data_IF_665022860275
#
_entry.id   IF_665022860275
#
_cell.length_a   1.000
_cell.length_b   1.000
_cell.length_c   1.000
_cell.angle_alpha   90.00
_cell.angle_beta   90.00
_cell.angle_gamma   90.00
#
_symmetry.space_group_name_H-M   'P 1'
#
loop_
_entity.id
_entity.type
_entity.pdbx_description
1 polymer ?
#
# COMPACT_ATOMS: atom_id res chain seq x y z
N UNK A 1 -6.01 9.03 13.11
CA UNK A 1 -7.35 9.46 13.28
C UNK A 1 -7.91 7.72 13.08
N UNK A 2 -9.48 7.63 13.92
CA UNK A 2 -9.04 5.97 13.60
C UNK A 2 -9.92 5.94 11.99
N UNK A 3 -9.16 5.22 11.23
CA UNK A 3 -10.31 4.66 9.88
C UNK A 3 -11.06 3.46 10.76
N UNK A 4 -12.23 3.65 9.92
CA UNK A 4 -13.48 2.39 10.25
C UNK A 4 -12.20 1.07 10.00
N UNK A 5 -13.05 0.06 10.10
CA UNK A 5 -12.76 -1.23 10.40
C UNK A 5 -12.64 -1.69 8.85
N UNK A 6 -13.26 -1.19 7.60
CA UNK A 6 -13.30 -1.15 6.72
C UNK A 6 -12.44 -0.63 5.54
N UNK A 7 -11.84 0.57 5.74
CA UNK A 7 -11.05 1.24 5.72
C UNK A 7 -9.20 0.67 5.97
N UNK A 8 -9.35 0.78 7.27
CA UNK A 8 -7.99 -0.27 7.62
C UNK A 8 -8.21 -1.51 6.58
N UNK A 9 -9.15 -2.62 6.29
CA UNK A 9 -8.84 -3.53 5.78
C UNK A 9 -8.94 -2.96 4.09
N UNK A 10 -9.44 -2.18 4.04
CA UNK A 10 -9.09 -2.03 1.92
C UNK A 10 -7.25 -1.38 1.96
N UNK A 11 -6.58 -0.40 3.26
CA UNK A 11 -5.76 0.10 3.13
C UNK A 11 -4.41 -1.24 3.95
N UNK A 12 -4.84 -2.46 4.03
CA UNK A 12 -4.07 -3.84 4.45
C UNK A 12 -4.31 -4.53 3.11
N UNK A 13 -5.11 -3.96 2.25
CA UNK A 13 -5.05 -5.35 1.20
C UNK A 13 -4.21 -4.52 0.21
N UNK A 14 -4.47 -2.83 -0.05
CA UNK A 14 -3.86 -2.15 -1.02
C UNK A 14 -2.19 -2.35 -0.46
N UNK A 15 -2.07 -2.86 0.82
CA UNK A 15 -0.35 -2.63 0.70
C UNK A 15 -0.12 -4.01 0.07
N UNK A 16 -0.63 -4.92 0.95
CA UNK A 16 0.00 -6.63 0.59
C UNK A 16 -0.14 -6.27 -1.20
N UNK A 17 -1.47 -5.86 -1.83
CA UNK A 17 -1.59 -6.11 -3.58
C UNK A 17 -0.25 -5.09 -3.64
N UNK A 18 0.46 -4.02 -3.16
CA UNK A 18 1.96 -3.39 -3.79
C UNK A 18 3.03 -4.53 -3.16
N UNK A 19 3.48 -4.87 -2.01
CA UNK A 19 3.98 -5.84 -1.85
C UNK A 19 4.51 -7.04 -2.74
N UNK A 20 3.04 -7.62 -2.83
CA UNK A 20 3.08 -8.91 -3.81
C UNK A 20 2.91 -8.62 -5.27
N UNK A 21 2.94 -7.52 -5.95
CA UNK A 21 3.07 -7.06 -7.04
C UNK A 21 4.09 -7.45 -8.38
N UNK A 22 5.22 -8.50 -7.33
CA UNK A 22 6.23 -8.80 -8.72
C UNK A 22 5.89 -10.35 -9.01
N UNK A 23 4.36 -11.01 -8.56
CA UNK A 23 4.76 -12.38 -8.70
C UNK A 23 5.05 -13.50 -7.70
N UNK A 24 6.05 -12.75 -7.14
CA UNK A 24 6.74 -13.51 -5.81
C UNK A 24 6.59 -13.36 -4.35
N UNK A 25 5.42 -13.45 -3.46
CA UNK A 25 4.89 -13.03 -2.14
C UNK A 25 5.88 -14.17 -1.41
N UNK A 26 7.16 -13.95 -0.50
CA UNK A 26 7.62 -14.06 -0.05
C UNK A 26 7.96 -14.22 1.39
N UNK A 27 8.61 -14.77 2.47
CA UNK A 27 8.61 -14.80 3.38
C UNK A 27 8.74 -13.26 4.39
N UNK A 28 9.75 -12.77 3.60
CA UNK A 28 10.19 -11.19 4.41
C UNK A 28 8.92 -10.49 3.94
N UNK A 29 8.48 -10.25 2.58
CA UNK A 29 6.99 -10.34 2.44
C UNK A 29 5.93 -9.98 3.63
N UNK A 30 5.68 -11.35 3.42
CA UNK A 30 4.71 -11.98 4.41
C UNK A 30 4.98 -11.01 5.76
N UNK A 31 6.48 -11.04 6.69
CA UNK A 31 6.37 -10.65 7.84
C UNK A 31 6.33 -9.17 8.07
N UNK A 32 6.03 -8.57 6.85
CA UNK A 32 5.84 -7.12 6.43
C UNK A 32 4.30 -7.08 6.63
N UNK A 33 3.41 -7.67 5.68
CA UNK A 33 1.95 -7.43 6.01
C UNK A 33 1.69 -8.10 6.97
N UNK A 34 2.31 -8.78 8.05
CA UNK A 34 2.23 -9.33 9.51
C UNK A 34 2.08 -7.96 10.64
N UNK A 35 2.87 -7.69 10.02
CA UNK A 35 3.79 -6.05 11.32
C UNK A 35 2.69 -5.22 10.85
N UNK A 36 2.40 -4.69 9.63
CA UNK A 36 1.26 -3.92 9.33
C UNK A 36 -0.32 -4.44 9.76
N UNK A 37 -0.90 -5.66 9.72
CA UNK A 37 -1.74 -6.24 10.29
C UNK A 37 -1.25 -5.91 11.86
N UNK A 38 -1.01 -6.13 12.41
CA UNK A 38 -0.68 -6.13 14.02
C UNK A 38 -0.59 -4.25 14.42
N UNK A 39 -0.19 -3.50 13.43
CA UNK A 39 -0.14 -1.78 13.62
C UNK A 39 -1.79 -1.60 13.60
N UNK A 40 -2.95 -2.00 13.05
CA UNK A 40 -3.93 -2.01 12.64
C UNK A 40 -5.39 -2.38 13.09
N UNK A 41 -4.46 -3.12 14.41
CA UNK A 41 -5.36 -4.12 15.35
C UNK A 41 -5.66 -5.18 14.75
N UNK A 42 -5.55 -5.59 13.63
CA UNK A 42 -5.94 -6.80 12.78
C UNK A 42 -5.40 -7.99 13.23
N UNK A 43 -6.13 -8.92 13.72
CA UNK A 43 -5.52 -10.29 14.75
C UNK A 43 -5.08 -11.10 13.20
N UNK A 44 -3.83 -12.08 13.96
CA UNK A 44 -3.10 -12.80 12.48
C UNK A 44 -4.09 -13.79 11.85
N UNK A 45 -5.13 -14.09 12.47
CA UNK A 45 -6.18 -15.06 12.25
C UNK A 45 -7.10 -14.28 11.06
N UNK A 46 -7.23 -12.80 10.81
CA UNK A 46 -8.00 -12.31 9.91
C UNK A 46 -7.11 -11.97 8.58
N UNK A 47 -5.63 -12.89 8.32
CA UNK A 47 -5.20 -12.40 7.35
C UNK A 47 -5.90 -13.20 6.18
N UNK A 48 -7.09 -13.61 6.06
CA UNK A 48 -7.66 -13.74 4.87
C UNK A 48 -8.71 -12.47 4.63
N UNK A 49 -8.94 -11.56 5.84
CA UNK A 49 -9.55 -10.45 5.43
C UNK A 49 -8.22 -9.46 4.25
N UNK A 50 -7.21 -9.86 4.09
CA UNK A 50 -6.91 -8.82 3.19
C UNK A 50 -6.73 -9.56 2.06
N UNK A 51 -7.62 -10.66 1.91
CA UNK A 51 -8.18 -11.12 -0.06
C UNK A 51 -9.38 -10.84 -0.02
N UNK A 52 -9.75 -10.70 -1.31
CA UNK A 52 -8.28 -10.74 -2.34
C UNK A 52 -7.50 -9.52 -2.26
N UNK A 53 -6.32 -9.72 -2.75
CA UNK A 53 -5.11 -8.43 -3.04
C UNK A 53 -5.95 -7.68 -3.60
N UNK A 54 -5.19 -6.28 -3.90
CA UNK A 54 -5.56 -5.01 -4.44
C UNK A 54 -4.50 -4.91 -5.89
N UNK A 55 -5.40 -5.38 -7.08
CA UNK A 55 -3.75 -4.90 -8.57
C UNK A 55 -3.98 -3.64 -8.57
N UNK A 56 -2.99 -3.85 -10.02
CA UNK A 56 -2.65 -2.22 -10.37
C UNK A 56 -3.84 -1.71 -11.09
N UNK A 57 -5.11 -2.79 -11.49
CA UNK A 57 -6.31 -1.94 -12.33
C UNK A 57 -7.29 -2.01 -11.32
N UNK A 58 -7.45 -2.14 -9.99
CA UNK A 58 -8.20 -1.80 -9.15
C UNK A 58 -7.78 -0.69 -8.52
N UNK A 59 -6.22 -0.13 -7.99
CA UNK A 59 -5.54 0.71 -7.54
C UNK A 59 -6.39 2.01 -7.32
N UNK A 60 -6.59 2.51 -8.41
CA UNK A 60 -7.26 3.90 -8.31
C UNK A 60 -8.51 3.55 -7.81
N UNK A 61 -9.14 2.88 -8.13
CA UNK A 61 -10.74 2.59 -7.72
C UNK A 61 -10.59 2.74 -6.22
N UNK A 62 -9.73 1.85 -5.56
CA UNK A 62 -10.08 1.81 -3.95
C UNK A 62 -9.25 2.77 -3.61
N UNK A 63 -8.47 3.35 -3.66
CA UNK A 63 -7.88 4.65 -2.70
C UNK A 63 -8.86 5.64 -2.84
N UNK A 64 -9.54 5.99 -3.96
CA UNK A 64 -10.88 7.21 -4.17
C UNK A 64 -11.95 6.51 -3.09
N UNK A 65 -12.20 5.41 -3.20
CA UNK A 65 -12.51 4.92 -2.14
C UNK A 65 -12.82 5.39 -0.37
N UNK A 66 -11.42 5.97 -0.13
CA UNK A 66 -11.34 6.49 1.02
C UNK A 66 -11.46 7.97 0.92
N UNK A 67 -11.95 8.62 2.21
CA UNK A 67 -11.66 9.73 2.38
C UNK A 67 -10.49 10.83 2.07
N UNK A 68 -10.46 12.33 1.64
CA UNK A 68 -8.96 12.35 1.78
C UNK A 68 -8.05 12.70 2.58
N UNK A 69 -8.24 12.81 3.66
CA UNK A 69 -7.09 12.51 4.22
C UNK A 69 -6.86 11.09 4.62
N UNK A 70 -7.78 9.74 4.69
CA UNK A 70 -7.43 8.55 4.67
C UNK A 70 -6.51 8.50 3.60
N UNK A 71 -6.89 8.66 2.16
CA UNK A 71 -6.09 8.81 1.04
C UNK A 71 -4.19 9.31 0.89
N UNK A 72 -4.22 10.54 1.67
CA UNK A 72 -3.05 10.35 1.71
C UNK A 72 -2.31 9.76 2.62
N UNK A 73 -2.71 9.33 4.16
CA UNK A 73 -2.11 8.80 4.86
C UNK A 73 -1.73 7.72 4.44
N UNK A 74 -2.70 6.60 3.56
CA UNK A 74 -2.45 5.66 3.22
C UNK A 74 -1.41 5.54 1.90
N UNK A 75 -1.00 6.47 0.93
CA UNK A 75 -0.43 7.10 0.24
C UNK A 75 1.20 6.55 0.62
N UNK A 76 0.86 7.64 1.91
CA UNK A 76 2.53 7.60 3.04
C UNK A 76 2.55 5.55 3.34
N UNK A 77 1.59 4.98 3.85
CA UNK A 77 2.12 3.75 3.90
C UNK A 77 2.37 2.92 3.09
N UNK A 78 2.00 3.23 1.56
CA UNK A 78 2.27 2.45 -0.01
C UNK A 78 3.63 2.45 0.40
N UNK A 79 3.81 3.77 0.58
CA UNK A 79 5.32 4.75 0.11
C UNK A 79 6.49 3.71 1.38
N UNK A 80 6.05 3.72 2.32
CA UNK A 80 7.08 3.15 3.62
C UNK A 80 6.90 1.42 3.69
N UNK A 81 5.80 1.17 2.58
CA UNK A 81 5.88 -0.65 2.40
C UNK A 81 6.56 -1.25 1.29
N UNK A 82 6.72 0.16 0.39
CA UNK A 82 7.64 -0.25 -1.13
C UNK A 82 8.67 -0.74 -0.75
N UNK A 83 9.30 0.28 0.52
CA UNK A 83 10.89 0.94 0.69
C UNK A 83 10.85 -0.08 1.53
N UNK A 84 10.83 -0.94 2.24
CA UNK A 84 10.81 -2.03 3.55
C UNK A 84 11.90 -2.69 3.56
N UNK A 85 12.21 -3.15 2.58
CA UNK A 85 13.22 -4.20 1.72
C UNK A 85 14.37 -3.53 1.66
N UNK A 86 14.59 -1.65 1.38
CA UNK A 86 15.27 -0.72 0.94
C UNK A 86 15.38 -0.68 -0.31
N UNK A 87 14.89 -1.48 -1.42
CA UNK A 87 14.83 -1.44 -2.32
C UNK A 87 13.25 -0.84 -2.77
N UNK A 88 12.91 0.17 -4.06
CA UNK A 88 11.61 -0.07 -4.90
C UNK A 88 11.41 -0.58 -6.14
N UNK A 89 10.54 -1.92 -6.75
CA UNK A 89 10.96 -2.49 -8.10
C UNK A 89 9.92 -2.12 -8.77
N UNK A 90 9.97 -2.28 -10.51
CA UNK A 90 9.29 -1.02 -11.43
C UNK A 90 7.47 -1.44 -11.59
N UNK A 91 7.40 -2.71 -10.90
CA UNK A 91 5.97 -3.01 -10.52
C UNK A 91 5.27 -1.77 -9.43
N UNK A 92 5.38 -1.93 -8.06
CA UNK A 92 5.63 -1.24 -6.90
C UNK A 92 5.90 0.27 -7.60
N UNK A 93 6.78 0.86 -8.02
CA UNK A 93 6.51 1.98 -8.46
C UNK A 93 5.79 2.27 -9.28
N UNK A 94 5.12 1.87 -10.41
CA UNK A 94 3.83 1.52 -11.11
C UNK A 94 2.45 1.54 -10.29
N UNK A 95 2.66 1.14 -9.05
CA UNK A 95 1.66 1.27 -8.67
C UNK A 95 1.64 2.40 -7.64
N UNK A 96 2.51 2.91 -7.04
CA UNK A 96 2.58 4.32 -6.64
C UNK A 96 2.03 5.32 -7.64
N UNK A 97 2.82 4.85 -8.54
CA UNK A 97 2.45 6.39 -9.92
C UNK A 97 0.29 5.92 -10.00
N UNK A 98 0.06 5.01 -9.83
CA UNK A 98 -1.63 5.02 -10.22
C UNK A 98 -2.35 6.04 -9.43
N UNK A 99 -1.69 4.91 -7.67
CA UNK A 99 -2.10 5.76 -6.22
C UNK A 99 -2.41 7.21 -6.47
N UNK A 100 -0.79 7.60 -6.62
CA UNK A 100 -0.75 8.75 -6.90
C UNK A 100 -1.17 9.87 -7.81
N UNK A 101 -1.21 9.29 -8.63
CA UNK A 101 -2.27 10.23 -9.81
C UNK A 101 -3.67 10.41 -8.95
N UNK A 102 -3.99 8.92 -8.85
CA UNK A 102 -5.70 9.13 -8.06
C UNK A 102 -5.95 10.09 -7.05
N UNK A 103 -4.72 9.97 -6.21
CA UNK A 103 -5.18 11.55 -5.15
C UNK A 103 -4.73 12.53 -5.53
N UNK A 104 -3.78 12.79 -6.99
CA UNK A 104 -4.03 14.53 -7.58
C UNK A 104 -2.03 14.60 -7.65
N UNK A 105 -1.41 13.44 -7.32
CA UNK A 105 -0.05 13.91 -7.61
C UNK A 105 0.34 13.56 -9.02
N UNK A 106 1.30 14.57 -9.65
CA UNK A 106 2.17 14.02 -10.91
C UNK A 106 3.03 12.66 -10.70
N UNK A 107 3.31 12.28 -11.74
CA UNK A 107 4.29 10.94 -11.77
C UNK A 107 5.64 11.47 -10.98
N UNK A 108 5.92 13.10 -11.28
CA UNK A 108 7.42 13.46 -11.18
C UNK A 108 7.19 13.46 -9.07
N UNK A 109 6.20 14.07 -8.57
CA UNK A 109 5.92 14.48 -7.47
C UNK A 109 6.09 12.79 -6.60
N UNK A 110 5.38 12.30 -7.38
CA UNK A 110 6.27 10.37 -6.67
C UNK A 110 7.25 10.19 -6.81
N UNK A 111 8.09 10.46 -7.93
CA UNK A 111 9.00 10.09 -8.02
C UNK A 111 10.26 10.79 -6.67
N UNK A 112 10.13 12.08 -6.58
CA UNK A 112 10.21 12.91 -5.94
C UNK A 112 10.02 12.33 -4.57
N UNK A 113 8.93 11.65 -3.99
CA UNK A 113 8.71 11.22 -2.76
C UNK A 113 9.70 9.67 -2.67
N UNK A 114 9.23 8.53 -3.47
CA UNK A 114 10.09 7.86 -3.93
C UNK A 114 12.08 7.92 -3.51
N UNK A 115 12.22 8.82 -4.48
CA UNK A 115 13.56 9.41 -3.65
C UNK A 115 14.23 10.39 -2.91
N UNK A 116 12.99 10.44 -1.76
CA UNK A 116 13.47 10.76 -0.33
C UNK A 116 13.19 9.74 0.65
N UNK A 117 12.46 8.65 0.49
CA UNK A 117 12.31 7.26 1.07
C UNK A 117 13.96 6.20 1.08
N UNK A 118 14.77 6.31 -0.03
CA UNK A 118 15.42 5.89 -0.81
C UNK A 118 16.80 6.25 -0.14
N UNK A 119 16.79 7.40 0.38
CA UNK A 119 17.70 8.57 1.37
C UNK A 119 18.59 7.71 2.86
#
# INVERSE_FOLDING_TARGET
>A
MPLDEANKRLVCRMVAGLVASDDDFDDDEREFVDKMLQRFDIPETEWDAIFPLVEHDEAEAAIRALDETSQGETFRLLLEAAHADGRIAESEREYLKIVGRAIGLSDEAVEERIAGFVR
#
